data_IF_574744161251
#
_entry.id   IF_574744161251
#
_cell.length_a   1.000
_cell.length_b   1.000
_cell.length_c   1.000
_cell.angle_alpha   90.00
_cell.angle_beta   90.00
_cell.angle_gamma   90.00
#
_symmetry.space_group_name_H-M   'P 1'
#
loop_
_entity.id
_entity.type
_entity.pdbx_description
1 polymer ?
#
# COMPACT_ATOMS: atom_id res chain seq x y z
N UNK A 1 13.20 -14.37 -16.43
CA UNK A 1 11.73 -14.00 -16.27
C UNK A 1 11.45 -14.33 -14.89
N UNK A 2 11.80 -12.79 -14.53
CA UNK A 2 11.26 -12.91 -12.94
C UNK A 2 9.98 -13.65 -12.54
N UNK A 3 10.12 -14.23 -11.43
CA UNK A 3 8.79 -14.59 -11.02
C UNK A 3 7.56 -14.02 -10.56
N UNK A 4 6.64 -14.26 -10.88
CA UNK A 4 5.43 -12.84 -10.34
C UNK A 4 5.05 -13.13 -9.03
N UNK A 5 5.68 -13.88 -8.18
CA UNK A 5 5.35 -13.94 -6.77
C UNK A 5 6.46 -12.88 -6.16
N UNK A 6 7.67 -13.45 -6.78
CA UNK A 6 9.13 -12.35 -6.35
C UNK A 6 8.58 -10.99 -6.38
N UNK A 7 8.50 -10.21 -7.82
CA UNK A 7 8.05 -8.95 -8.07
C UNK A 7 6.96 -8.24 -7.20
N UNK A 8 5.78 -9.63 -6.75
CA UNK A 8 4.92 -8.90 -5.52
C UNK A 8 5.66 -8.33 -4.53
N UNK A 9 6.49 -9.36 -3.93
CA UNK A 9 6.86 -9.21 -2.59
C UNK A 9 8.25 -7.92 -2.93
N UNK A 10 8.60 -7.77 -4.08
CA UNK A 10 9.04 -6.43 -4.07
C UNK A 10 8.45 -5.44 -4.12
N UNK A 11 7.54 -5.76 -4.81
CA UNK A 11 6.60 -4.16 -4.59
C UNK A 11 5.93 -4.11 -3.41
N UNK A 12 5.70 -5.17 -2.42
CA UNK A 12 5.35 -4.96 -0.92
C UNK A 12 6.39 -4.16 -0.54
N UNK A 13 7.70 -4.66 -0.22
CA UNK A 13 8.27 -3.93 0.45
C UNK A 13 9.16 -2.55 -0.21
N UNK A 14 8.41 -1.84 -1.21
CA UNK A 14 8.31 -0.37 -1.08
C UNK A 14 7.65 0.28 -0.29
N UNK A 15 6.49 -0.04 0.03
CA UNK A 15 5.44 0.09 1.29
C UNK A 15 6.15 0.64 2.62
N UNK A 16 7.02 1.20 2.98
CA UNK A 16 7.46 1.63 4.13
C UNK A 16 6.77 1.94 5.30
N UNK A 17 7.22 1.28 6.57
CA UNK A 17 6.22 1.74 7.50
C UNK A 17 7.03 2.84 8.66
N UNK A 18 6.58 3.97 8.97
CA UNK A 18 6.88 4.68 10.06
C UNK A 18 6.30 4.38 11.09
N UNK A 19 7.16 3.68 12.43
CA UNK A 19 6.47 3.68 13.27
C UNK A 19 6.30 4.89 14.26
N UNK A 20 7.23 5.97 14.83
CA UNK A 20 7.04 7.27 14.67
C UNK A 20 5.79 7.95 14.57
N UNK A 21 5.53 8.00 13.30
CA UNK A 21 4.24 8.43 12.96
C UNK A 21 3.21 7.69 12.87
N UNK A 22 3.10 6.32 12.99
CA UNK A 22 2.16 5.24 13.05
C UNK A 22 1.56 5.41 11.59
N UNK A 23 2.26 5.32 10.46
CA UNK A 23 2.23 5.29 9.31
C UNK A 23 2.64 4.11 8.18
N UNK A 24 2.19 4.22 7.20
CA UNK A 24 2.64 3.50 6.04
C UNK A 24 2.80 4.69 5.02
N UNK A 25 4.44 4.66 3.83
CA UNK A 25 4.44 5.19 3.36
C UNK A 25 4.00 4.60 2.12
N UNK A 26 3.15 5.13 1.33
CA UNK A 26 3.17 4.13 0.58
C UNK A 26 3.49 4.88 -0.89
N UNK A 27 4.50 4.25 -2.03
CA UNK A 27 4.98 5.21 -3.27
C UNK A 27 3.93 5.49 -4.08
N UNK A 28 3.62 6.41 -4.69
CA UNK A 28 2.56 6.53 -6.03
C UNK A 28 4.29 6.82 -7.35
N UNK A 29 5.09 7.41 -6.94
CA UNK A 29 5.89 7.17 -7.94
C UNK A 29 7.44 6.97 -7.46
N UNK A 30 8.67 7.62 -8.24
CA UNK A 30 9.76 6.95 -7.33
C UNK A 30 10.35 7.83 -6.81
N UNK A 31 9.62 9.10 -6.69
CA UNK A 31 9.82 10.39 -5.75
C UNK A 31 8.98 10.80 -4.80
N UNK A 32 8.08 10.45 -4.79
CA UNK A 32 6.85 10.83 -4.26
C UNK A 32 5.75 9.63 -3.36
N UNK A 33 5.86 9.84 -1.69
CA UNK A 33 5.20 8.83 -1.42
C UNK A 33 3.95 9.34 -0.69
N UNK A 34 2.67 8.28 -0.19
CA UNK A 34 1.77 9.16 0.02
C UNK A 34 1.66 8.84 1.71
N UNK A 35 1.29 9.65 2.84
CA UNK A 35 1.19 9.07 4.23
C UNK A 35 -0.05 8.44 4.07
N UNK A 36 -0.12 7.21 4.46
CA UNK A 36 -1.39 6.22 4.92
C UNK A 36 -1.43 5.99 6.98
N UNK A 37 -2.20 6.68 7.67
CA UNK A 37 -1.98 6.37 8.83
C UNK A 37 -2.76 4.57 9.44
N UNK A 38 -1.55 4.11 10.26
CA UNK A 38 -2.17 2.56 10.30
C UNK A 38 -3.68 2.21 10.57
N UNK A 39 -4.25 2.85 11.03
CA UNK A 39 -5.82 2.89 11.55
C UNK A 39 -6.43 2.97 10.05
N UNK A 40 -6.18 3.63 9.19
CA UNK A 40 -6.91 3.56 7.21
C UNK A 40 -6.80 2.29 6.82
N UNK A 41 -5.45 1.40 7.19
CA UNK A 41 -5.37 0.14 6.72
C UNK A 41 -6.01 -0.78 7.65
N UNK A 42 -6.55 -0.70 9.00
CA UNK A 42 -7.35 -1.71 9.36
C UNK A 42 -8.37 -1.42 9.29
N UNK A 43 -8.94 -0.48 8.31
CA UNK A 43 -10.76 -0.13 8.47
C UNK A 43 -10.85 -0.15 6.92
N UNK A 44 -12.29 -1.12 6.81
CA UNK A 44 -12.74 -1.15 5.31
C UNK A 44 -12.84 0.39 4.79
N UNK A 45 -13.34 1.20 5.10
CA UNK A 45 -13.65 3.00 5.16
C UNK A 45 -12.31 3.34 4.74
N UNK A 46 -11.42 3.05 5.81
CA UNK A 46 -9.81 3.66 5.14
C UNK A 46 -9.20 3.08 3.85
N UNK A 47 -9.30 1.74 4.01
CA UNK A 47 -8.66 0.86 3.29
C UNK A 47 -8.98 1.16 1.56
N UNK A 48 -10.24 1.39 1.65
CA UNK A 48 -11.30 2.12 0.18
C UNK A 48 -10.79 3.65 -0.03
N UNK A 49 -10.73 4.08 0.87
CA UNK A 49 -10.38 5.89 0.44
C UNK A 49 -8.84 6.04 0.20
N UNK A 50 -8.14 4.74 0.97
CA UNK A 50 -6.76 5.03 0.11
C UNK A 50 -6.36 4.60 -1.35
N UNK A 51 -7.28 3.06 -1.11
CA UNK A 51 -7.17 3.03 -2.94
C UNK A 51 -8.02 3.69 -3.95
N UNK A 52 -8.66 4.89 -3.20
CA UNK A 52 -9.59 5.58 -4.24
C UNK A 52 -8.49 6.94 -4.32
N UNK A 53 -7.83 7.29 -3.34
CA UNK A 53 -6.86 8.04 -3.36
C UNK A 53 -5.28 7.67 -4.24
N UNK A 54 -4.96 6.48 -4.33
CA UNK A 54 -3.80 5.97 -5.03
C UNK A 54 -4.57 5.97 -6.38
N UNK A 55 -5.35 5.43 -7.05
CA UNK A 55 -6.14 5.59 -8.31
C UNK A 55 -6.04 7.08 -9.21
N UNK A 56 -6.55 7.61 -7.93
CA UNK A 56 -6.56 8.94 -8.59
C UNK A 56 -5.50 9.96 -9.05
N UNK A 57 -4.22 9.14 -8.17
CA UNK A 57 -2.78 9.85 -7.96
C UNK A 57 -2.30 8.82 -9.10
N UNK A 58 -2.95 8.68 -10.32
CA UNK A 58 -2.92 7.10 -11.07
C UNK A 58 -1.05 6.63 -10.69
N UNK A 59 -0.98 6.34 -9.52
CA UNK A 59 -0.18 4.70 -8.73
C UNK A 59 -0.39 3.99 -9.55
N UNK A 60 0.80 3.25 -9.89
CA UNK A 60 0.93 1.89 -10.62
C UNK A 60 0.31 0.60 -10.27
N UNK A 61 0.01 -0.08 -10.83
CA UNK A 61 -0.97 -1.53 -10.80
C UNK A 61 -0.12 -2.39 -10.06
N UNK A 62 1.09 -2.48 -9.58
CA UNK A 62 2.01 -2.84 -8.64
C UNK A 62 1.55 -2.39 -7.20
N UNK A 63 2.29 -1.33 -7.17
CA UNK A 63 1.45 -0.40 -5.90
C UNK A 63 0.61 -0.76 -5.18
N UNK A 64 -0.68 -0.19 -5.66
CA UNK A 64 -2.33 -0.68 -5.65
C UNK A 64 -2.38 -2.07 -4.78
N UNK A 65 -2.04 -3.35 -5.93
CA UNK A 65 -1.87 -4.66 -5.08
C UNK A 65 -0.51 -4.99 -3.98
N UNK A 66 0.79 -4.45 -4.28
CA UNK A 66 0.97 -3.93 -2.47
C UNK A 66 0.23 -3.93 -1.86
N UNK A 67 -0.17 -2.64 -1.80
CA UNK A 67 -1.30 -1.99 -0.66
C UNK A 67 -2.69 -2.89 -0.11
N UNK A 68 -2.90 -3.38 -1.05
CA UNK A 68 -4.07 -4.46 -0.67
C UNK A 68 -3.53 -5.21 -0.50
N UNK A 69 -2.23 -6.49 -0.33
CA UNK A 69 -1.42 -7.37 0.06
C UNK A 69 -1.71 -7.05 1.32
N UNK A 70 -0.92 -5.61 1.99
CA UNK A 70 -0.47 -5.22 3.26
C UNK A 70 -1.52 -4.95 4.03
N UNK A 71 -2.66 -4.40 3.25
CA UNK A 71 -3.99 -4.55 4.31
C UNK A 71 -4.89 -5.65 5.01
N UNK A 72 -4.35 -6.99 3.94
CA UNK A 72 -5.01 -8.12 4.14
C UNK A 72 -4.12 -8.84 5.05
N UNK A 73 -2.54 -8.62 5.33
CA UNK A 73 -1.71 -8.76 6.16
C UNK A 73 -1.97 -8.22 7.61
N UNK A 74 -2.36 -6.85 7.70
CA UNK A 74 -2.60 -6.48 8.80
C UNK A 74 -4.06 -6.62 9.06
N UNK A 75 -5.18 -6.63 8.85
CA UNK A 75 -6.30 -7.34 9.24
C UNK A 75 -7.35 -6.92 8.33
N UNK A 76 -8.35 -7.97 7.56
CA UNK A 76 -9.76 -7.63 7.66
C UNK A 76 -10.16 -7.72 6.59
N UNK A 77 -9.58 -8.07 5.17
CA UNK A 77 -10.47 -8.71 4.32
C UNK A 77 -10.06 -10.12 4.31
N UNK A 78 -11.23 -10.45 4.63
CA UNK A 78 -11.94 -11.97 4.64
C UNK A 78 -12.76 -11.98 3.16
#
# INVERSE_FOLDING_TARGET
MANPIEKLLEDMSTIKTDEIENEYLVPINPDTRISVPFQYISTASGQRDTLLRLVRKNTSHDTILAFVEKAKQEGHWK
#
